data_IF_686441282225
#
_entry.id   IF_686441282225
#
_cell.length_a   1.000
_cell.length_b   1.000
_cell.length_c   1.000
_cell.angle_alpha   90.00
_cell.angle_beta   90.00
_cell.angle_gamma   90.00
#
_symmetry.space_group_name_H-M   'P 1'
#
loop_
_entity.id
_entity.type
_entity.pdbx_description
1 polymer ?
#
# COMPACT_ATOMS: atom_id res chain seq x y z
N UNK A 1 10.45 -13.09 -6.60
CA UNK A 1 9.74 -12.37 -5.93
C UNK A 1 10.77 -11.54 -4.86
N UNK A 2 10.45 -10.20 -4.59
CA UNK A 2 11.29 -9.58 -3.88
C UNK A 2 11.01 -10.47 -2.44
N UNK A 3 9.38 -10.41 -2.43
CA UNK A 3 9.00 -11.36 -0.74
C UNK A 3 9.56 -12.76 -0.53
N UNK A 4 10.01 -12.89 -1.55
CA UNK A 4 10.54 -14.87 -1.75
C UNK A 4 12.08 -14.59 -0.67
N UNK A 5 12.49 -13.03 -0.54
CA UNK A 5 14.18 -13.05 -0.15
C UNK A 5 13.85 -12.45 1.24
N UNK A 6 12.33 -12.43 2.06
CA UNK A 6 12.49 -11.96 3.25
C UNK A 6 12.22 -13.26 3.97
N UNK A 7 13.04 -13.50 5.25
CA UNK A 7 12.97 -14.81 5.82
C UNK A 7 12.77 -14.37 7.43
N UNK A 8 12.27 -15.36 7.97
CA UNK A 8 11.25 -15.07 9.42
C UNK A 8 10.49 -14.26 9.72
N UNK A 9 9.37 -13.93 8.46
CA UNK A 9 8.54 -13.13 8.62
C UNK A 9 7.48 -14.58 7.65
N UNK A 10 5.99 -14.74 8.61
CA UNK A 10 4.82 -14.88 8.05
C UNK A 10 4.33 -14.21 7.08
N UNK A 11 4.02 -14.03 5.59
CA UNK A 11 3.87 -13.62 4.55
C UNK A 11 2.36 -13.50 3.75
N UNK A 12 2.02 -12.32 3.85
CA UNK A 12 0.36 -12.48 2.96
C UNK A 12 0.79 -11.12 2.00
N UNK A 13 -0.06 -11.57 0.94
CA UNK A 13 -0.54 -10.63 -0.32
C UNK A 13 -1.32 -10.38 0.08
N UNK A 14 -2.43 -9.38 0.06
CA UNK A 14 -3.28 -8.49 -0.02
C UNK A 14 -3.82 -8.32 -1.32
N UNK A 15 -4.66 -9.08 -2.30
CA UNK A 15 -5.36 -8.59 -3.67
C UNK A 15 -6.69 -8.45 -3.99
N UNK A 16 -6.72 -7.19 -4.72
CA UNK A 16 -8.48 -6.66 -4.85
C UNK A 16 -9.31 -7.79 -5.62
N UNK A 17 -10.20 -8.01 -5.61
CA UNK A 17 -10.98 -8.87 -6.14
C UNK A 17 -10.67 -8.42 -7.84
N UNK A 18 -11.01 -9.22 -8.54
CA UNK A 18 -10.75 -8.87 -10.17
C UNK A 18 -11.96 -9.52 -10.92
N UNK A 19 -12.71 -8.84 -11.83
CA UNK A 19 -13.52 -9.24 -12.77
C UNK A 19 -13.68 -10.16 -13.62
N UNK A 20 -12.14 -10.03 -14.05
CA UNK A 20 -11.98 -10.73 -15.12
C UNK A 20 -11.12 -11.86 -15.12
N UNK A 21 -10.94 -12.61 -14.01
CA UNK A 21 -10.11 -13.86 -13.42
C UNK A 21 -11.00 -15.01 -13.43
N UNK A 22 -10.33 -15.81 -14.22
CA UNK A 22 -10.98 -17.26 -14.27
C UNK A 22 -10.61 -17.99 -13.13
N UNK A 23 -11.58 -19.15 -12.80
CA UNK A 23 -11.11 -20.11 -11.79
C UNK A 23 -9.29 -20.37 -11.89
N UNK A 24 -8.99 -20.93 -13.18
CA UNK A 24 -7.65 -21.85 -13.46
C UNK A 24 -6.18 -20.53 -13.09
N UNK A 25 -6.82 -19.66 -13.65
CA UNK A 25 -5.76 -18.07 -13.39
C UNK A 25 -5.86 -17.59 -12.02
N UNK A 26 -7.03 -17.98 -11.16
CA UNK A 26 -6.91 -17.58 -9.71
C UNK A 26 -6.28 -18.81 -8.55
N UNK A 27 -6.65 -19.81 -9.35
CA UNK A 27 -5.82 -21.30 -8.66
C UNK A 27 -4.38 -20.98 -8.93
N UNK A 28 -4.17 -20.88 -10.09
CA UNK A 28 -2.72 -20.81 -10.33
C UNK A 28 -1.53 -19.65 -9.76
N UNK A 29 -2.52 -18.19 -9.55
CA UNK A 29 -2.00 -17.53 -8.91
C UNK A 29 -1.58 -17.54 -7.92
N UNK A 30 -2.70 -18.25 -6.76
CA UNK A 30 -2.64 -18.62 -5.35
C UNK A 30 -1.58 -19.57 -5.43
N UNK A 31 -1.16 -20.48 -6.47
CA UNK A 31 0.29 -21.76 -6.75
C UNK A 31 1.17 -20.42 -6.44
N UNK A 32 1.27 -19.97 -7.46
CA UNK A 32 2.54 -19.02 -7.38
C UNK A 32 3.38 -18.54 -6.62
N UNK A 33 1.90 -17.60 -5.32
CA UNK A 33 2.54 -17.33 -3.70
C UNK A 33 2.58 -18.36 -3.21
N UNK A 34 2.23 -19.50 -2.70
CA UNK A 34 2.46 -20.26 -1.74
C UNK A 34 3.28 -21.36 -2.41
N UNK A 35 3.98 -21.87 -3.30
CA UNK A 35 5.18 -22.21 -3.70
C UNK A 35 6.38 -21.51 -3.30
N UNK A 36 5.83 -19.98 -2.74
CA UNK A 36 7.45 -19.03 -2.45
C UNK A 36 7.00 -18.45 -1.18
N UNK A 37 6.06 -19.37 0.12
CA UNK A 37 5.61 -19.17 0.89
C UNK A 37 4.88 -17.66 1.61
N UNK A 38 3.97 -17.17 0.52
CA UNK A 38 3.36 -16.31 1.25
C UNK A 38 1.87 -16.74 0.42
N UNK A 39 1.22 -16.90 1.46
CA UNK A 39 -0.40 -16.70 1.74
C UNK A 39 -1.13 -15.71 0.99
N UNK A 40 -2.13 -15.90 0.42
CA UNK A 40 -2.81 -15.04 -0.36
C UNK A 40 -4.29 -14.78 0.18
N UNK A 41 -4.69 -13.16 0.43
CA UNK A 41 -5.94 -12.79 1.04
C UNK A 41 -6.02 -11.88 0.05
N UNK A 42 -7.68 -12.02 -0.47
CA UNK A 42 -8.29 -11.53 -1.49
C UNK A 42 -9.36 -10.50 -0.62
N UNK A 43 -9.60 -9.29 -1.30
CA UNK A 43 -10.08 -7.77 -1.17
C UNK A 43 -11.64 -8.09 -1.57
N UNK A 44 -12.31 -8.15 -1.44
CA UNK A 44 -13.60 -7.69 -2.83
C UNK A 44 -13.96 -6.54 -3.06
N UNK A 45 -14.07 -5.43 -1.85
CA UNK A 45 -14.57 -4.31 -1.99
C UNK A 45 -13.47 -2.92 -2.71
N UNK A 46 -12.38 -3.97 -2.84
CA UNK A 46 -11.39 -3.10 -3.06
C UNK A 46 -11.49 -3.18 -4.70
N UNK A 47 -11.85 -2.14 -4.82
CA UNK A 47 -11.80 -1.53 -6.74
C UNK A 47 -10.67 -0.96 -7.27
N UNK A 48 -10.26 -0.38 -8.52
CA UNK A 48 -9.34 0.29 -9.00
C UNK A 48 -10.37 1.51 -8.64
N UNK A 49 -11.72 1.63 -9.08
CA UNK A 49 -12.14 3.14 -9.85
C UNK A 49 -12.60 3.90 -8.10
N UNK A 50 -12.71 5.08 -8.12
CA UNK A 50 -13.04 5.25 -6.94
C UNK A 50 -14.89 5.58 -6.45
N UNK A 51 -15.16 4.97 -5.52
CA UNK A 51 -16.57 5.33 -5.66
C UNK A 51 -17.40 4.53 -4.18
N UNK A 52 -18.68 4.11 -3.76
CA UNK A 52 -19.38 3.89 -2.72
C UNK A 52 -18.65 2.65 -2.47
N UNK A 53 -18.01 1.01 -3.24
CA UNK A 53 -17.29 0.63 -2.45
C UNK A 53 -16.02 0.54 -1.49
N UNK A 54 -15.71 1.76 -1.51
CA UNK A 54 -14.63 2.40 -0.91
C UNK A 54 -14.75 2.53 0.81
N UNK A 55 -15.99 2.14 0.85
CA UNK A 55 -16.12 2.55 2.33
C UNK A 55 -16.33 1.14 3.44
N UNK A 56 -16.99 0.31 2.00
CA UNK A 56 -17.02 -1.70 2.26
C UNK A 56 -15.33 -1.85 2.43
N UNK A 57 -14.75 -1.38 1.35
CA UNK A 57 -12.96 -2.06 1.43
C UNK A 57 -12.70 -1.64 2.37
N UNK A 58 -12.29 -0.14 3.37
CA UNK A 58 -11.97 -0.04 4.31
C UNK A 58 -12.19 -0.73 5.78
N UNK A 59 -14.27 -0.88 5.80
CA UNK A 59 -14.22 -2.15 6.78
C UNK A 59 -13.67 -3.56 6.28
N UNK A 60 -13.56 -3.65 5.42
CA UNK A 60 -13.38 -5.51 5.50
C UNK A 60 -11.54 -5.56 5.31
N UNK A 61 -10.68 -4.01 4.95
CA UNK A 61 -9.31 -3.97 5.21
C UNK A 61 -9.26 -4.05 6.93
N UNK A 62 -9.96 -3.26 7.26
CA UNK A 62 -9.93 -3.15 8.47
C UNK A 62 -10.01 -4.29 9.73
N UNK A 63 -11.06 -4.88 8.91
CA UNK A 63 -11.18 -6.32 9.44
C UNK A 63 -10.28 -8.02 9.38
N UNK A 64 -9.78 -7.60 8.00
CA UNK A 64 -8.46 -8.17 8.14
C UNK A 64 -7.28 -8.24 8.83
N UNK A 65 -7.01 -6.50 9.14
CA UNK A 65 -6.21 -6.20 9.68
C UNK A 65 -5.80 -6.99 11.20
N UNK A 66 -7.57 -6.83 11.73
CA UNK A 66 -8.04 -6.98 13.05
C UNK A 66 -7.74 -8.56 13.35
N UNK A 67 -8.39 -9.35 12.28
CA UNK A 67 -7.93 -10.89 12.51
C UNK A 67 -6.55 -11.37 12.23
N UNK A 68 -6.04 -10.49 11.76
CA UNK A 68 -4.52 -11.15 11.24
C UNK A 68 -3.17 -10.78 12.05
N UNK A 69 -3.94 -9.54 12.75
CA UNK A 69 -2.97 -8.67 13.70
C UNK A 69 -1.35 -8.12 13.13
N UNK A 70 -1.08 -8.11 12.29
CA UNK A 70 -0.03 -7.37 11.59
C UNK A 70 0.89 -6.69 11.77
N UNK A 71 2.27 -7.17 12.22
CA UNK A 71 3.45 -6.07 12.28
C UNK A 71 3.53 -5.47 11.78
N UNK A 72 3.75 -5.69 10.02
CA UNK A 72 3.94 -4.37 9.71
C UNK A 72 3.10 -4.36 8.02
N UNK A 73 2.43 -3.52 7.47
CA UNK A 73 2.17 -3.59 6.45
C UNK A 73 2.67 -2.54 5.24
N UNK A 74 2.96 -3.11 4.09
CA UNK A 74 3.49 -2.42 2.79
C UNK A 74 2.29 -2.25 1.48
N UNK A 75 2.36 -0.93 1.08
CA UNK A 75 1.37 -0.49 0.42
C UNK A 75 2.32 -0.34 -0.48
N UNK A 76 1.67 -0.17 -1.81
CA UNK A 76 2.51 0.51 -3.42
C UNK A 76 1.42 1.08 -4.20
N UNK A 77 -0.03 0.83 -3.82
CA UNK A 77 -0.92 1.72 -4.91
C UNK A 77 -1.63 2.81 -4.37
N UNK A 78 -1.66 4.05 -4.87
CA UNK A 78 -2.31 5.09 -3.85
C UNK A 78 -3.44 4.70 -4.00
N UNK A 79 -4.67 4.78 -4.07
CA UNK A 79 -6.20 4.62 -3.70
C UNK A 79 -5.94 3.49 -2.70
N UNK A 80 -5.82 2.39 -2.62
CA UNK A 80 -5.56 0.68 -1.82
C UNK A 80 -5.04 1.56 -1.24
N UNK A 81 -3.46 2.25 -0.88
CA UNK A 81 -2.54 2.55 -0.31
C UNK A 81 -3.12 3.53 0.60
N UNK A 82 -3.66 4.48 0.45
CA UNK A 82 -4.58 5.24 1.47
C UNK A 82 -5.45 4.59 2.67
N UNK A 83 -6.71 3.81 1.79
CA UNK A 83 -7.47 3.06 2.83
C UNK A 83 -6.85 1.74 3.43
N UNK A 84 -5.91 1.47 3.25
CA UNK A 84 -4.73 0.36 3.84
C UNK A 84 -4.18 0.89 5.11
N UNK A 85 -3.04 2.16 4.57
CA UNK A 85 -2.47 2.88 5.91
C UNK A 85 -3.43 3.09 6.84
N UNK A 86 -4.67 3.45 6.32
CA UNK A 86 -5.54 4.42 7.40
C UNK A 86 -6.07 2.96 8.53
N UNK A 87 -6.51 1.86 8.31
CA UNK A 87 -6.74 0.61 8.58
C UNK A 87 -5.79 0.10 9.33
N UNK A 88 -5.08 0.01 9.17
CA UNK A 88 -3.73 -0.86 9.56
C UNK A 88 -3.41 0.49 10.67
N UNK A 89 -3.36 1.77 10.08
CA UNK A 89 -3.33 2.51 11.52
C UNK A 89 -3.93 2.19 12.46
N UNK A 90 -5.66 2.02 11.99
CA UNK A 90 -6.08 1.96 13.37
C UNK A 90 -6.17 0.56 14.04
N UNK A 91 -5.91 -0.06 13.54
CA UNK A 91 -5.78 -1.64 14.37
C UNK A 91 -4.76 -1.88 14.67
N UNK A 92 -3.72 -1.00 15.08
CA UNK A 92 -2.96 -0.77 15.78
C UNK A 92 -1.36 -1.48 15.49
N UNK A 93 -1.18 -1.70 13.71
CA UNK A 93 -0.10 -2.71 13.46
C UNK A 93 1.25 -1.42 13.34
N UNK A 94 2.07 -2.06 13.98
CA UNK A 94 3.64 -1.74 14.55
C UNK A 94 4.23 -0.57 13.70
N UNK A 95 4.04 -0.71 12.38
CA UNK A 95 4.65 -0.73 11.02
C UNK A 95 4.14 -0.42 9.71
N UNK A 96 4.38 0.82 9.35
CA UNK A 96 2.92 1.02 8.18
C UNK A 96 4.08 1.82 7.06
N UNK A 97 4.47 1.13 5.73
CA UNK A 97 5.24 1.43 4.69
C UNK A 97 4.65 1.46 3.64
N UNK A 98 4.68 2.51 2.92
CA UNK A 98 4.24 2.89 1.60
C UNK A 98 5.13 3.36 0.47
N UNK A 99 5.02 2.54 -0.63
CA UNK A 99 5.88 2.59 -1.69
C UNK A 99 5.06 3.68 -2.88
N UNK A 100 5.58 4.85 -3.08
CA UNK A 100 5.63 5.77 -3.83
C UNK A 100 5.84 5.28 -5.56
N UNK A 101 5.10 4.42 -6.11
CA UNK A 101 5.62 4.31 -7.67
C UNK A 101 5.00 5.12 -8.98
N UNK A 102 4.00 6.10 -8.17
CA UNK A 102 3.42 6.74 -9.36
C UNK A 102 2.04 7.85 -8.77
N UNK A 103 2.10 9.26 -9.32
CA UNK A 103 1.53 10.13 -8.85
C UNK A 103 -0.22 10.40 -9.37
N UNK A 104 -0.99 10.05 -8.89
CA UNK A 104 -2.29 10.44 -9.41
C UNK A 104 -2.49 12.05 -9.52
N UNK A 105 -1.57 12.70 -9.46
CA UNK A 105 -1.99 14.11 -9.38
C UNK A 105 -0.95 14.45 -10.53
N UNK A 106 -1.04 14.56 -11.97
CA UNK A 106 -0.26 15.11 -12.67
C UNK A 106 -1.04 16.23 -13.31
N UNK A 107 0.18 17.40 -14.33
CA UNK A 107 -0.14 18.38 -14.75
C UNK A 107 -0.94 18.34 -15.81
N UNK A 108 -1.76 17.06 -16.49
CA UNK A 108 -2.61 17.00 -17.83
C UNK A 108 -4.05 17.07 -16.73
N UNK A 109 -4.03 17.14 -15.57
CA UNK A 109 -5.49 16.85 -15.09
C UNK A 109 -6.17 18.25 -14.69
N UNK A 110 -7.23 18.68 -14.75
CA UNK A 110 -8.18 19.67 -13.85
C UNK A 110 -7.52 20.12 -12.59
N UNK A 111 -7.50 21.52 -12.18
CA UNK A 111 -6.42 22.11 -11.08
C UNK A 111 -7.41 21.55 -10.24
N UNK A 112 -8.22 21.33 -9.76
CA UNK A 112 -9.39 20.96 -8.51
C UNK A 112 -8.83 19.36 -8.13
N UNK A 113 -9.41 19.08 -9.30
CA UNK A 113 -8.57 17.08 -9.08
C UNK A 113 -7.64 16.78 -9.00
N UNK A 114 -6.59 17.74 -9.53
CA UNK A 114 -5.28 17.71 -9.08
C UNK A 114 -4.75 18.00 -7.81
N UNK A 115 -5.69 18.99 -7.22
CA UNK A 115 -5.64 19.38 -5.86
C UNK A 115 -6.05 18.38 -4.63
N UNK A 116 -7.24 17.69 -5.17
CA UNK A 116 -7.94 17.40 -4.04
C UNK A 116 -7.36 15.70 -3.85
N UNK A 117 -6.57 14.99 -5.23
CA UNK A 117 -5.69 14.25 -4.91
C UNK A 117 -4.76 14.20 -4.38
N UNK A 118 -3.69 15.64 -4.00
CA UNK A 118 -2.70 16.13 -3.47
C UNK A 118 -3.05 15.73 -2.34
N UNK A 119 -4.51 16.36 -1.93
CA UNK A 119 -4.47 16.95 -0.31
C UNK A 119 -4.65 15.48 0.29
N UNK A 120 -5.45 14.49 -0.25
CA UNK A 120 -5.67 13.29 -0.10
C UNK A 120 -4.53 12.53 0.02
N UNK A 121 -3.37 12.78 -0.73
CA UNK A 121 -2.03 11.60 -0.58
C UNK A 121 -1.61 12.05 0.28
N UNK A 122 -1.42 13.72 1.09
CA UNK A 122 -0.65 14.18 1.74
C UNK A 122 -1.19 13.80 3.51
N UNK A 123 -2.36 14.13 3.16
CA UNK A 123 -3.61 13.66 4.51
C UNK A 123 -2.96 11.99 4.97
N UNK A 124 -3.23 11.20 3.95
CA UNK A 124 -2.58 9.50 3.94
C UNK A 124 -1.06 9.72 4.66
N UNK A 125 -0.17 10.31 4.15
CA UNK A 125 1.18 10.31 5.26
C UNK A 125 0.64 10.54 6.62
N UNK A 126 -0.04 11.06 7.13
CA UNK A 126 -0.24 10.65 8.64
C UNK A 126 -0.49 9.51 8.65
N UNK A 127 -0.79 8.36 8.02
CA UNK A 127 -1.12 7.02 9.00
C UNK A 127 0.20 6.06 8.16
N UNK A 128 1.21 6.65 7.77
CA UNK A 128 2.48 6.07 7.44
C UNK A 128 3.31 6.61 8.27
N UNK A 129 4.25 5.51 8.37
CA UNK A 129 5.95 5.58 9.27
C UNK A 129 6.84 5.79 7.65
N UNK A 130 6.83 5.12 7.21
CA UNK A 130 7.89 5.95 6.00
C UNK A 130 6.79 5.29 4.74
N UNK A 131 7.31 6.98 3.56
CA UNK A 131 6.95 7.11 2.71
C UNK A 131 7.88 6.64 1.66
N UNK A 132 8.02 5.81 0.49
CA UNK A 132 9.13 5.51 0.11
C UNK A 132 9.12 6.27 -1.82
N UNK A 133 9.80 7.23 -1.92
CA UNK A 133 9.40 7.22 -3.27
C UNK A 133 10.91 6.72 -4.12
N UNK A 134 10.08 6.14 -5.68
CA UNK A 134 11.12 5.00 -6.41
C UNK A 134 12.12 6.25 -7.40
N UNK A 135 11.69 7.38 -7.25
CA UNK A 135 12.77 8.48 -7.88
C UNK A 135 12.88 9.48 -6.84
N UNK A 136 13.63 10.90 -7.33
CA UNK A 136 14.01 11.69 -6.18
C UNK A 136 12.95 13.13 -6.93
N UNK A 137 12.27 12.83 -8.58
CA UNK A 137 11.39 13.62 -8.58
C UNK A 137 9.86 14.13 -7.43
N UNK A 138 9.46 12.83 -7.58
CA UNK A 138 8.40 12.56 -6.36
C UNK A 138 8.28 13.58 -4.95
N UNK A 139 9.50 13.15 -4.33
CA UNK A 139 9.97 13.73 -3.12
C UNK A 139 9.59 15.46 -2.77
N UNK A 140 9.59 15.75 -4.05
CA UNK A 140 9.28 17.57 -3.64
C UNK A 140 7.76 17.94 -3.77
N UNK A 141 6.76 16.98 -4.29
CA UNK A 141 5.49 16.80 -3.23
C UNK A 141 5.35 16.59 -2.44
N UNK A 142 5.98 16.00 -1.61
CA UNK A 142 5.30 15.58 -0.10
C UNK A 142 6.64 16.91 0.80
N UNK A 143 7.85 17.11 0.01
CA UNK A 143 8.29 18.56 0.91
C UNK A 143 7.94 19.48 2.35
N UNK A 144 6.68 19.57 1.66
CA UNK A 144 6.13 20.49 2.71
C UNK A 144 5.66 19.97 3.74
N UNK A 145 5.34 18.81 4.32
CA UNK A 145 4.80 17.95 5.30
C UNK A 145 6.44 17.87 6.41
N UNK A 146 7.10 18.79 6.94
CA UNK A 146 8.50 18.15 7.87
C UNK A 146 7.95 17.59 9.10
N UNK A 147 8.60 16.40 9.27
CA UNK A 147 8.58 15.48 9.92
C UNK A 147 8.39 13.95 9.91
N UNK A 148 7.89 13.86 8.84
CA UNK A 148 7.71 12.56 8.63
C UNK A 148 8.69 11.95 7.19
N UNK A 149 9.31 10.48 7.69
CA UNK A 149 10.41 9.98 6.43
C UNK A 149 9.84 9.87 5.37
N UNK A 150 9.76 10.69 4.44
CA UNK A 150 10.04 10.19 3.04
C UNK A 150 11.36 10.30 2.47
N UNK A 151 11.69 9.07 1.86
CA UNK A 151 12.93 8.95 1.48
C UNK A 151 12.89 8.11 -0.06
N UNK A 152 13.75 8.52 -0.81
CA UNK A 152 14.66 7.97 -2.31
C UNK A 152 14.28 6.28 -1.95
N UNK A 153 13.64 5.73 -2.84
CA UNK A 153 13.73 4.36 -2.40
C UNK A 153 15.88 3.56 -2.56
N UNK A 154 16.78 4.38 -3.00
CA UNK A 154 18.14 3.69 -3.01
C UNK A 154 18.48 3.84 -1.30
N UNK A 155 17.69 5.23 -1.20
CA UNK A 155 17.80 5.52 0.51
C UNK A 155 17.01 4.71 1.65
N UNK A 156 15.79 4.43 1.06
CA UNK A 156 15.16 3.24 2.14
C UNK A 156 15.85 1.76 2.10
N UNK A 157 16.07 1.35 1.05
CA UNK A 157 17.23 -0.07 0.82
C UNK A 157 18.21 0.42 1.53
N UNK A 158 18.76 0.83 2.18
CA UNK A 158 19.90 0.93 2.86
C UNK A 158 19.48 1.66 4.84
N UNK A 159 18.38 2.20 4.67
CA UNK A 159 18.17 2.60 5.90
C UNK A 159 17.28 0.76 6.66
N UNK A 160 16.67 0.21 5.47
CA UNK A 160 15.98 -0.85 6.00
C UNK A 160 17.31 -2.28 6.05
N UNK A 161 18.03 -2.19 5.75
CA UNK A 161 19.78 -3.22 6.15
C UNK A 161 20.09 -2.13 7.60
N UNK A 162 20.13 -1.26 7.74
CA UNK A 162 20.33 -0.78 9.46
C UNK A 162 19.84 -0.93 10.58
N UNK A 163 18.57 -1.60 10.55
CA UNK A 163 17.41 -1.83 11.63
C UNK A 163 17.16 -3.12 12.14
N UNK A 164 18.49 -4.05 11.96
CA UNK A 164 18.32 -4.90 12.55
C UNK A 164 19.29 -5.31 13.66
#
# INVERSE_FOLDING_TARGET
MLLSKIEGYEKFVLVSECEDVDFEQRAEFIKNFESINVNVIWCKNLKRNIGKSDVKAFIELYNIFKQYDFDIVHTNSTKPGILARIAAKMTGVKKIIHTVHGISFYRGQPFIKRLIYWIIEVFALQFGDLNICVNKFYQKYYKIFFGRKVLPFIMAMIFLKLKK
#
